data_IF_873144819777
#
_entry.id   IF_873144819777
#
_cell.length_a   1.000
_cell.length_b   1.000
_cell.length_c   1.000
_cell.angle_alpha   90.00
_cell.angle_beta   90.00
_cell.angle_gamma   90.00
#
_symmetry.space_group_name_H-M   'P 1'
#
loop_
_entity.id
_entity.type
_entity.pdbx_description
1 polymer ?
#
# COMPACT_ATOMS: atom_id res chain seq x y z
N UNK A 1 -10.60 15.78 4.36
CA UNK A 1 -10.42 14.42 4.31
C UNK A 1 -9.81 13.65 4.06
N UNK A 2 -8.18 12.70 4.87
CA UNK A 2 -8.09 11.83 3.78
C UNK A 2 -8.56 11.02 3.86
N UNK A 3 -8.46 10.40 2.29
CA UNK A 3 -8.74 9.02 1.83
C UNK A 3 -8.19 7.77 2.30
N UNK A 4 -8.54 6.73 2.89
CA UNK A 4 -8.11 5.62 3.42
C UNK A 4 -7.53 4.67 2.67
N UNK A 5 -8.48 4.56 1.20
CA UNK A 5 -7.97 3.94 0.01
C UNK A 5 -7.30 4.80 -1.19
N UNK A 6 -6.31 4.76 -1.87
CA UNK A 6 -5.95 4.92 -2.85
C UNK A 6 -5.65 4.25 -4.22
N UNK A 7 -5.74 4.78 -5.45
CA UNK A 7 -5.36 3.63 -6.20
C UNK A 7 -3.65 3.98 -6.29
N UNK A 8 -3.15 3.23 -7.43
CA UNK A 8 -1.42 2.75 -6.90
C UNK A 8 -1.11 4.54 -7.74
N UNK A 9 -1.80 5.14 -8.70
CA UNK A 9 -1.36 5.89 -9.64
C UNK A 9 -1.36 7.45 -8.86
N UNK A 10 -2.38 7.49 -7.30
CA UNK A 10 -2.46 8.22 -6.37
C UNK A 10 -1.06 7.86 -5.45
N UNK A 11 -1.51 6.85 -5.04
CA UNK A 11 -0.04 6.47 -4.19
C UNK A 11 1.09 6.81 -4.39
N UNK A 12 1.98 6.73 -5.90
CA UNK A 12 2.69 7.05 -6.50
C UNK A 12 3.30 8.35 -6.22
N UNK A 13 2.25 9.58 -6.42
CA UNK A 13 2.32 10.43 -6.43
C UNK A 13 2.27 11.20 -5.25
N UNK A 14 1.92 10.58 -3.90
CA UNK A 14 1.97 11.29 -3.02
C UNK A 14 3.26 10.20 -1.98
N UNK A 15 3.99 9.49 -2.49
CA UNK A 15 4.52 8.48 -1.52
C UNK A 15 6.09 8.80 -2.40
N UNK A 16 6.31 8.56 -3.77
CA UNK A 16 7.29 8.27 -4.60
C UNK A 16 7.28 7.07 -5.04
N UNK A 17 6.63 6.06 -4.15
CA UNK A 17 6.44 4.64 -4.41
C UNK A 17 5.76 4.14 -6.25
N UNK A 18 6.28 3.81 -6.64
CA UNK A 18 6.02 3.69 -8.39
C UNK A 18 5.44 2.95 -8.42
N UNK A 19 4.33 2.49 -8.87
CA UNK A 19 2.98 1.18 -9.25
C UNK A 19 4.08 -0.36 -9.40
N UNK A 20 5.04 0.10 -10.14
CA UNK A 20 6.12 -1.51 -10.36
C UNK A 20 6.51 -1.88 -8.68
N UNK A 21 7.01 -1.55 -8.40
CA UNK A 21 7.37 -1.27 -6.56
C UNK A 21 6.84 -1.81 -5.41
N UNK A 22 4.83 -1.18 -5.90
CA UNK A 22 4.04 -1.63 -5.05
C UNK A 22 3.80 -3.13 -5.13
N UNK A 23 3.65 -3.32 -6.82
CA UNK A 23 3.39 -4.51 -6.57
C UNK A 23 4.01 -5.56 -6.57
N UNK A 24 5.56 -5.30 -6.54
CA UNK A 24 6.49 -6.04 -6.24
C UNK A 24 6.51 -6.41 -4.79
N UNK A 25 5.90 -5.58 -4.22
CA UNK A 25 5.56 -5.46 -2.48
C UNK A 25 4.54 -7.01 -2.26
N UNK A 26 3.67 -6.43 -3.19
CA UNK A 26 2.28 -7.36 -2.76
C UNK A 26 3.23 -9.07 -3.80
N UNK A 27 3.17 -9.33 -4.60
CA UNK A 27 3.90 -10.57 -4.87
C UNK A 27 4.68 -11.06 -4.15
N UNK A 28 5.79 -9.67 -3.84
CA UNK A 28 6.75 -11.07 -2.62
C UNK A 28 6.25 -11.11 -1.04
N UNK A 29 5.08 -10.81 -0.81
CA UNK A 29 4.35 -10.86 0.30
C UNK A 29 4.64 -10.01 1.80
N UNK A 30 5.71 -9.12 0.97
CA UNK A 30 5.61 -8.01 2.39
C UNK A 30 4.51 -6.99 2.87
N UNK A 31 3.56 -7.10 1.17
CA UNK A 31 2.01 -7.02 1.69
C UNK A 31 1.16 -7.49 1.46
N UNK A 32 0.79 -7.41 2.60
CA UNK A 32 -0.94 -8.61 2.02
C UNK A 32 -2.08 -8.01 2.19
N UNK A 33 -2.72 -8.83 1.46
CA UNK A 33 -4.24 -8.28 1.14
C UNK A 33 -4.83 -8.26 2.53
N UNK A 34 -5.76 -6.73 2.80
CA UNK A 34 -6.37 -6.44 4.16
C UNK A 34 -5.59 -6.19 5.36
N UNK A 35 -4.29 -6.15 4.78
CA UNK A 35 -3.51 -5.29 5.81
C UNK A 35 -2.75 -3.64 5.02
N UNK A 36 -2.10 -3.76 4.07
CA UNK A 36 -1.15 -2.91 3.19
C UNK A 36 -2.22 -2.29 2.30
N UNK A 37 -3.04 -3.16 1.54
CA UNK A 37 -3.50 -3.00 0.45
C UNK A 37 -5.01 -4.19 0.32
N UNK A 38 -5.99 -3.65 -0.62
CA UNK A 38 -7.36 -4.24 -0.33
C UNK A 38 -7.72 -4.31 -2.10
N UNK A 39 -8.39 -5.50 -2.68
CA UNK A 39 -8.42 -5.23 -3.76
C UNK A 39 -10.30 -4.75 -3.78
N UNK A 40 -10.11 -3.69 -5.03
CA UNK A 40 -11.63 -3.57 -5.47
C UNK A 40 -12.35 -3.95 -6.05
N UNK A 41 -14.20 -4.26 -5.82
CA UNK A 41 -14.65 -5.05 -6.19
C UNK A 41 -14.45 -5.55 -8.05
N UNK A 42 -14.13 -4.09 -8.65
CA UNK A 42 -13.33 -4.10 -10.15
C UNK A 42 -12.56 -4.37 -9.87
N UNK A 43 -11.53 -5.43 -9.75
CA UNK A 43 -10.24 -5.71 -9.83
C UNK A 43 -8.36 -4.81 -9.23
N UNK A 44 -9.48 -3.55 -9.34
CA UNK A 44 -8.23 -2.24 -8.95
C UNK A 44 -7.40 -2.56 -7.55
N UNK A 45 -6.16 -2.43 -7.88
CA UNK A 45 -5.67 -2.75 -6.46
C UNK A 45 -5.55 -1.36 -5.42
N UNK A 46 -6.48 -1.63 -4.51
CA UNK A 46 -6.22 0.36 -3.52
C UNK A 46 -5.17 -0.02 -2.40
N UNK A 47 -4.52 0.90 -2.11
CA UNK A 47 -3.28 0.83 -1.27
C UNK A 47 -4.30 1.29 0.60
N UNK A 48 -3.94 0.75 1.37
CA UNK A 48 -5.07 1.16 2.80
C UNK A 48 -3.77 2.14 3.08
N UNK A 49 -3.85 3.49 3.12
CA UNK A 49 -2.52 4.33 3.80
C UNK A 49 -2.67 3.93 5.37
N UNK A 50 -3.38 3.93 6.02
CA UNK A 50 -3.70 3.06 7.27
C UNK A 50 -2.63 2.08 7.69
N UNK A 51 -2.75 0.98 6.91
CA UNK A 51 -2.01 0.00 6.58
C UNK A 51 -0.39 0.21 6.21
N UNK A 52 -0.68 0.85 5.26
CA UNK A 52 0.70 1.15 4.94
C UNK A 52 1.51 2.33 6.11
N UNK A 53 1.04 3.03 7.07
CA UNK A 53 1.29 3.98 7.61
C UNK A 53 1.86 3.11 8.98
N UNK A 54 0.98 2.30 8.99
CA UNK A 54 1.65 0.86 10.33
C UNK A 54 2.94 0.12 9.82
N UNK A 55 2.53 -0.19 8.43
CA UNK A 55 4.03 -0.97 8.21
C UNK A 55 5.08 -0.09 7.86
N UNK A 56 5.02 0.89 7.65
CA UNK A 56 6.28 2.50 7.85
C UNK A 56 6.73 2.31 9.19
N UNK A 57 6.01 2.44 10.71
CA UNK A 57 6.46 2.25 11.90
C UNK A 57 6.72 1.20 12.30
N UNK A 58 5.89 -0.03 12.36
CA UNK A 58 6.72 -1.41 12.49
C UNK A 58 7.89 -1.45 12.22
N UNK A 59 8.25 -1.00 10.69
CA UNK A 59 10.01 -0.90 10.24
C UNK A 59 10.89 -1.07 10.93
N UNK A 60 10.60 0.34 11.76
CA UNK A 60 11.56 1.34 12.60
C UNK A 60 11.86 0.20 13.75
N UNK A 61 10.79 -0.40 14.77
CA UNK A 61 11.05 -1.51 15.77
C UNK A 61 12.51 -2.54 15.42
N UNK A 62 11.98 -3.11 13.89
CA UNK A 62 12.97 -4.27 13.63
C UNK A 62 14.57 -3.55 13.61
N UNK A 63 14.56 -2.53 13.78
CA UNK A 63 16.19 -1.76 13.54
C UNK A 63 16.88 -2.34 15.35
#
# INVERSE_FOLDING_TARGET
MAARYIKLQVFEALTGYTQKAVRRKIEEGVWLEGREFMRAPDGHILVDLRGYEKWVENHKQAA
#
